data_IF_580213251691
#
_entry.id   IF_580213251691
#
_cell.length_a   1.000
_cell.length_b   1.000
_cell.length_c   1.000
_cell.angle_alpha   90.00
_cell.angle_beta   90.00
_cell.angle_gamma   90.00
#
_symmetry.space_group_name_H-M   'P 1'
#
loop_
_entity.id
_entity.type
_entity.pdbx_description
1 polymer ?
#
# COMPACT_ATOMS: atom_id res chain seq x y z
N UNK A 1 -55.99 -20.26 29.26
CA UNK A 1 -55.04 -21.00 28.16
C UNK A 1 -55.25 -19.66 26.81
N UNK A 2 -54.43 -18.63 27.01
CA UNK A 2 -55.06 -18.05 25.82
C UNK A 2 -53.27 -17.11 25.57
N UNK A 3 -52.54 -17.22 24.54
CA UNK A 3 -50.87 -17.37 24.25
C UNK A 3 -50.41 -16.13 24.01
N UNK A 4 -49.48 -16.09 24.58
CA UNK A 4 -48.32 -14.66 24.45
C UNK A 4 -47.79 -15.05 23.09
N UNK A 5 -47.94 -14.16 21.84
CA UNK A 5 -47.12 -14.02 20.97
C UNK A 5 -46.24 -12.72 21.39
N UNK A 6 -44.93 -13.48 20.75
CA UNK A 6 -43.60 -12.90 20.55
C UNK A 6 -43.46 -11.73 19.09
N UNK A 7 -43.73 -10.70 19.35
CA UNK A 7 -43.23 -10.04 17.97
C UNK A 7 -41.65 -10.14 18.02
N UNK A 8 -41.68 -11.24 16.83
CA UNK A 8 -40.18 -11.26 16.24
C UNK A 8 -39.77 -10.06 15.69
N UNK A 9 -39.28 -8.66 15.94
CA UNK A 9 -38.71 -8.08 15.20
C UNK A 9 -37.44 -8.37 14.32
N UNK A 10 -37.48 -9.32 12.81
CA UNK A 10 -36.49 -9.25 12.45
C UNK A 10 -35.58 -7.78 11.83
N UNK A 11 -34.67 -7.37 12.68
CA UNK A 11 -34.12 -6.18 12.20
C UNK A 11 -33.17 -6.98 10.96
N UNK A 12 -33.61 -6.79 9.70
CA UNK A 12 -32.55 -7.01 8.88
C UNK A 12 -31.78 -5.61 8.77
N UNK A 13 -30.72 -5.99 9.03
CA UNK A 13 -29.26 -5.33 8.59
C UNK A 13 -28.72 -5.70 7.12
N UNK A 14 -29.78 -4.74 6.27
CA UNK A 14 -29.15 -4.48 4.86
C UNK A 14 -27.83 -3.42 5.51
N UNK A 15 -26.79 -4.64 5.06
CA UNK A 15 -25.26 -4.18 5.29
C UNK A 15 -25.60 -3.45 3.41
N UNK A 16 -25.20 -2.45 3.62
CA UNK A 16 -24.99 -1.26 2.09
C UNK A 16 -23.40 -1.40 1.86
N UNK A 17 -23.15 -2.92 1.64
CA UNK A 17 -21.63 -2.48 1.45
C UNK A 17 -21.56 -1.70 0.36
N UNK A 18 -20.84 -0.48 0.72
CA UNK A 18 -19.88 0.56 -0.03
C UNK A 18 -18.80 -0.18 -1.01
N UNK A 19 -19.11 0.27 -2.19
CA UNK A 19 -18.43 -0.42 -3.16
C UNK A 19 -16.75 -0.29 -3.09
N UNK A 20 -15.94 -1.20 -3.45
CA UNK A 20 -14.71 -1.10 -3.14
C UNK A 20 -14.08 0.16 -3.84
N UNK A 21 -13.11 0.84 -3.28
CA UNK A 21 -12.25 1.82 -4.16
C UNK A 21 -11.59 1.33 -5.30
N UNK A 22 -11.35 -0.12 -5.27
CA UNK A 22 -10.61 -0.92 -6.31
C UNK A 22 -11.62 -1.65 -7.19
N UNK A 23 -12.75 -1.47 -7.30
CA UNK A 23 -13.83 -1.82 -8.86
C UNK A 23 -13.68 -0.69 -9.57
N UNK A 24 -13.57 0.65 -9.32
CA UNK A 24 -13.42 1.59 -10.13
C UNK A 24 -12.06 2.36 -10.26
N UNK A 25 -11.04 1.67 -10.78
CA UNK A 25 -10.00 2.18 -11.35
C UNK A 25 -10.26 3.09 -13.06
N UNK A 26 -9.79 4.46 -12.65
CA UNK A 26 -10.31 5.61 -13.84
C UNK A 26 -8.73 5.80 -14.08
N UNK A 27 -8.61 6.01 -15.33
CA UNK A 27 -6.94 6.77 -15.67
C UNK A 27 -7.13 8.59 -14.52
N UNK A 28 -6.37 8.88 -14.55
CA UNK A 28 -5.74 10.04 -14.11
C UNK A 28 -5.95 9.79 -12.41
N UNK A 29 -6.18 11.24 -11.61
CA UNK A 29 -5.77 11.30 -10.19
C UNK A 29 -6.76 9.71 -9.36
N UNK A 30 -5.82 9.92 -8.42
CA UNK A 30 -6.84 8.30 -7.57
C UNK A 30 -7.93 9.75 -6.94
N UNK A 31 -9.03 8.54 -6.99
CA UNK A 31 -10.35 8.95 -5.83
C UNK A 31 -9.58 9.27 -4.35
N UNK A 32 -10.08 10.05 -3.44
CA UNK A 32 -9.42 9.90 -1.92
C UNK A 32 -9.69 8.57 -0.96
N UNK A 33 -10.82 7.70 -1.62
CA UNK A 33 -10.76 6.52 -0.96
C UNK A 33 -9.81 5.24 -1.41
N UNK A 34 -9.25 5.54 -2.62
CA UNK A 34 -8.13 4.97 -3.10
C UNK A 34 -6.87 5.13 -3.16
N UNK A 35 -6.58 6.39 -2.83
CA UNK A 35 -5.85 7.23 -2.36
C UNK A 35 -5.34 6.94 -0.23
N UNK A 36 -6.26 6.85 0.11
CA UNK A 36 -5.81 6.37 1.47
C UNK A 36 -5.81 4.59 1.55
N UNK A 37 -6.41 4.11 0.90
CA UNK A 37 -5.93 2.90 0.46
C UNK A 37 -4.53 2.22 0.32
N UNK A 38 -4.31 2.98 -0.57
CA UNK A 38 -2.96 3.16 -1.65
C UNK A 38 -1.87 2.87 -0.14
N UNK A 39 -1.85 4.32 0.23
CA UNK A 39 -1.20 4.66 1.81
C UNK A 39 -1.26 3.87 2.31
N UNK A 40 -2.21 3.36 2.94
CA UNK A 40 -2.47 2.55 4.54
C UNK A 40 -1.53 1.01 4.09
N UNK A 41 -1.61 0.36 2.35
CA UNK A 41 -1.08 -0.67 1.87
C UNK A 41 0.33 -0.63 1.71
N UNK A 42 0.78 1.27 1.09
CA UNK A 42 2.58 0.70 1.00
C UNK A 42 2.93 1.32 2.71
N UNK A 43 2.32 1.75 3.77
CA UNK A 43 2.90 2.16 4.89
C UNK A 43 3.12 0.98 5.38
N UNK A 44 2.37 0.02 5.32
CA UNK A 44 1.89 -1.36 6.07
C UNK A 44 2.93 -2.02 5.68
N UNK A 45 3.77 -2.02 4.39
CA UNK A 45 4.88 -2.19 3.71
C UNK A 45 6.17 -2.02 4.34
N UNK A 46 6.34 0.13 4.34
CA UNK A 46 7.02 0.11 4.11
C UNK A 46 7.89 -0.21 6.22
N UNK A 47 6.68 -0.35 6.98
CA UNK A 47 7.14 -0.26 8.69
C UNK A 47 6.91 -1.93 8.86
N UNK A 48 6.53 -3.01 8.12
CA UNK A 48 7.05 -4.05 8.31
C UNK A 48 8.44 -4.21 7.65
N UNK A 49 8.80 -3.15 6.96
CA UNK A 49 10.37 -3.76 6.48
C UNK A 49 11.78 -3.38 7.45
N UNK A 50 10.98 -1.66 8.20
CA UNK A 50 11.19 -0.89 9.10
C UNK A 50 11.53 -2.01 10.36
N UNK A 51 10.76 -2.73 10.77
CA UNK A 51 11.11 -3.54 11.93
C UNK A 51 11.20 -4.98 11.41
N UNK A 52 11.88 -5.12 10.08
CA UNK A 52 12.55 -6.04 9.53
C UNK A 52 11.61 -7.18 9.20
N UNK A 53 10.24 -7.04 9.79
CA UNK A 53 9.32 -8.13 9.35
C UNK A 53 9.00 -8.54 8.39
N UNK A 54 9.83 -9.21 8.01
CA UNK A 54 10.09 -9.57 6.31
C UNK A 54 8.95 -10.71 5.58
N UNK A 55 8.34 -11.19 6.40
CA UNK A 55 7.57 -12.24 5.67
C UNK A 55 5.88 -11.17 5.50
N UNK A 56 5.62 -10.06 7.16
CA UNK A 56 4.61 -9.14 6.87
C UNK A 56 5.02 -8.44 5.69
N UNK A 57 6.04 -7.84 5.02
CA UNK A 57 6.42 -6.70 4.40
C UNK A 57 6.16 -7.67 2.78
N UNK A 58 6.80 -8.53 3.05
CA UNK A 58 6.48 -9.68 1.41
C UNK A 58 4.83 -9.88 1.37
N UNK A 59 3.81 -9.83 2.41
CA UNK A 59 2.70 -9.76 1.78
C UNK A 59 1.93 -8.98 1.33
N UNK A 60 2.84 -8.13 1.61
CA UNK A 60 2.06 -6.38 0.65
C UNK A 60 2.76 -6.68 -0.65
N UNK A 61 3.48 -7.42 -0.80
CA UNK A 61 3.52 -7.17 -2.60
C UNK A 61 2.39 -8.21 -3.07
N UNK A 62 2.38 -7.67 -4.75
CA UNK A 62 1.82 -8.46 -5.56
C UNK A 62 1.40 -10.27 -5.73
N UNK A 63 0.92 -10.43 -5.79
CA UNK A 63 0.92 -12.32 -6.09
C UNK A 63 1.72 -12.56 -7.48
N UNK A 64 1.73 -11.46 -8.50
CA UNK A 64 2.32 -11.96 -9.49
C UNK A 64 3.73 -11.45 -9.44
N UNK A 65 4.61 -10.45 -8.12
CA UNK A 65 5.74 -10.19 -7.57
C UNK A 65 6.23 -11.55 -6.90
N UNK A 66 5.47 -11.80 -5.82
CA UNK A 66 5.98 -12.89 -5.25
C UNK A 66 5.85 -14.47 -5.82
N UNK A 67 5.44 -14.47 -7.12
CA UNK A 67 5.20 -15.59 -7.86
C UNK A 67 6.66 -15.60 -8.98
N UNK A 68 7.55 -14.24 -8.93
CA UNK A 68 8.34 -14.30 -9.59
C UNK A 68 9.92 -14.19 -8.48
N UNK A 69 9.79 -13.69 -8.13
CA UNK A 69 10.80 -13.18 -6.73
C UNK A 69 10.63 -13.87 -5.75
N UNK A 70 11.49 -14.84 -4.92
CA UNK A 70 10.56 -15.53 -3.16
C UNK A 70 11.28 -14.35 -2.11
N UNK A 71 10.52 -14.79 -0.97
CA UNK A 71 10.83 -14.09 0.04
C UNK A 71 12.25 -14.03 0.77
N UNK A 72 13.24 -14.90 0.30
CA UNK A 72 14.59 -14.56 0.89
C UNK A 72 15.19 -13.39 -0.41
N UNK A 73 14.67 -13.42 -1.74
CA UNK A 73 15.29 -12.84 -2.95
C UNK A 73 14.34 -10.89 -2.30
N UNK A 74 13.12 -11.03 -1.89
CA UNK A 74 13.05 -10.08 -1.83
C UNK A 74 14.00 -9.27 -0.59
N UNK A 75 14.14 -9.80 0.34
CA UNK A 75 14.56 -9.63 1.80
C UNK A 75 16.18 -9.14 1.11
N UNK A 76 17.15 -9.59 0.23
CA UNK A 76 18.68 -9.46 -0.10
C UNK A 76 18.41 -8.11 -1.07
N UNK A 77 17.09 -7.73 -1.82
CA UNK A 77 17.10 -6.54 -2.84
C UNK A 77 16.89 -5.45 -2.07
N UNK A 78 16.00 -5.62 -0.43
CA UNK A 78 15.64 -4.65 0.32
C UNK A 78 17.17 -4.21 0.98
N UNK A 79 17.67 -4.97 1.57
CA UNK A 79 18.90 -5.01 2.34
C UNK A 79 20.07 -4.26 1.44
N UNK A 80 19.92 -4.61 0.50
CA UNK A 80 21.53 -4.29 -0.28
C UNK A 80 20.87 -2.91 -1.46
N UNK A 81 20.08 -2.85 -1.62
CA UNK A 81 19.44 -1.71 -2.84
C UNK A 81 18.58 -0.63 -2.34
N UNK A 82 17.84 -1.12 -1.19
CA UNK A 82 16.83 -0.21 -0.62
C UNK A 82 16.95 -0.10 0.76
N UNK A 83 18.18 0.04 1.10
CA UNK A 83 18.78 -0.24 3.14
C UNK A 83 18.01 1.41 3.47
N UNK A 84 17.99 2.05 2.79
CA UNK A 84 16.88 3.11 3.13
C UNK A 84 15.52 3.23 3.78
N UNK A 85 14.86 2.08 3.06
CA UNK A 85 13.64 1.69 3.89
C UNK A 85 13.46 0.92 4.97
N UNK A 86 14.95 0.07 5.32
CA UNK A 86 15.16 -0.02 6.96
C UNK A 86 15.43 0.98 7.50
N UNK A 87 16.19 1.95 7.55
CA UNK A 87 16.93 2.80 7.81
C UNK A 87 16.12 4.22 8.20
N UNK A 88 14.45 4.27 7.42
CA UNK A 88 14.03 5.54 7.42
C UNK A 88 13.26 6.23 8.85
N UNK A 89 13.26 7.65 8.66
CA UNK A 89 12.65 8.64 10.11
C UNK A 89 11.41 9.04 9.46
N UNK A 90 10.71 7.80 9.22
CA UNK A 90 9.11 8.31 8.39
C UNK A 90 9.19 8.58 7.03
N UNK A 91 7.69 8.91 6.27
CA UNK A 91 7.68 9.49 5.16
C UNK A 91 6.44 10.36 5.06
N UNK A 92 6.36 10.25 3.54
CA UNK A 92 5.34 11.45 3.13
C UNK A 92 4.60 10.96 1.70
N UNK A 93 3.82 10.77 1.55
CA UNK A 93 3.16 10.64 0.32
C UNK A 93 2.43 12.21 -0.03
N UNK A 94 2.91 11.94 -1.84
CA UNK A 94 3.10 13.10 -2.92
C UNK A 94 1.74 12.70 -4.02
N UNK A 95 1.85 12.74 -5.17
CA UNK A 95 0.80 11.89 -5.73
C UNK A 95 0.06 11.05 -6.02
N UNK A 96 -0.83 10.34 -6.19
CA UNK A 96 -1.37 9.12 -6.57
C UNK A 96 -2.24 9.86 -8.03
N UNK A 97 -1.67 8.51 -8.84
CA UNK A 97 -1.90 8.42 -10.21
C UNK A 97 -2.27 7.28 -10.69
N UNK A 98 -3.33 6.75 -11.24
CA UNK A 98 -3.90 5.22 -12.29
C UNK A 98 -3.45 5.84 -13.65
N UNK A 99 -2.61 4.74 -14.02
CA UNK A 99 -1.96 5.08 -15.02
C UNK A 99 -1.85 3.82 -15.93
N UNK A 100 -2.99 3.33 -17.15
CA UNK A 100 -3.46 2.19 -17.25
C UNK A 100 -4.06 1.51 -16.24
N UNK A 101 -3.24 0.19 -16.20
CA UNK A 101 -4.10 -1.34 -14.73
C UNK A 101 -3.49 -0.61 -13.88
N UNK A 102 -2.16 0.61 -13.50
CA UNK A 102 -1.56 0.29 -12.35
C UNK A 102 -1.52 1.94 -11.34
N UNK A 103 -1.30 1.82 -10.51
CA UNK A 103 -1.32 2.96 -9.41
C UNK A 103 0.26 3.61 -9.36
N UNK A 104 0.08 4.32 -9.47
CA UNK A 104 1.67 4.71 -9.19
C UNK A 104 1.33 6.06 -8.09
N UNK A 105 2.26 5.88 -7.24
CA UNK A 105 2.39 6.56 -5.88
C UNK A 105 3.75 7.04 -5.31
N UNK A 106 3.76 8.36 -5.19
CA UNK A 106 5.14 9.30 -4.79
C UNK A 106 5.28 9.18 -3.62
N UNK A 107 6.31 8.63 -3.11
CA UNK A 107 6.43 8.42 -0.95
C UNK A 107 8.41 9.57 -0.95
N UNK A 108 7.77 10.24 -0.38
CA UNK A 108 9.16 10.86 0.30
C UNK A 108 9.60 10.19 1.00
N UNK A 109 10.46 9.25 0.94
CA UNK A 109 11.34 8.60 2.32
C UNK A 109 12.36 9.50 3.24
N UNK A 110 12.53 10.21 4.64
CA UNK A 110 13.23 11.10 5.24
C UNK A 110 14.11 10.13 5.62
N UNK A 111 15.49 10.33 5.46
CA UNK A 111 16.22 9.46 6.78
C UNK A 111 17.39 10.77 7.25
N UNK A 112 18.57 10.24 7.91
CA UNK A 112 19.69 10.59 7.80
C UNK A 112 20.51 11.79 7.17
N UNK A 113 20.57 10.59 5.91
CA UNK A 113 21.38 11.36 5.04
C UNK A 113 20.65 11.89 3.51
N UNK A 114 19.99 12.44 4.25
CA UNK A 114 18.62 13.40 2.92
C UNK A 114 17.40 12.80 2.93
N UNK A 115 16.54 12.94 1.68
CA UNK A 115 15.45 12.40 1.67
C UNK A 115 15.31 11.89 0.29
N UNK A 116 14.86 10.60 0.36
CA UNK A 116 14.55 10.13 -0.75
C UNK A 116 12.85 10.11 -1.63
N UNK A 117 12.77 10.65 -2.63
CA UNK A 117 11.74 10.55 -3.41
C UNK A 117 11.49 8.98 -4.17
N UNK A 118 10.57 8.33 -4.04
CA UNK A 118 10.23 7.16 -4.73
C UNK A 118 9.33 6.60 -5.39
N UNK A 119 8.58 6.47 -6.49
CA UNK A 119 7.55 5.93 -7.06
C UNK A 119 7.70 4.91 -6.63
N UNK A 120 6.08 4.42 -6.21
CA UNK A 120 5.64 2.65 -6.02
C UNK A 120 4.35 2.82 -7.37
N UNK A 121 4.79 1.38 -7.77
CA UNK A 121 3.52 1.12 -8.16
C UNK A 121 3.17 -0.30 -7.82
N UNK A 122 1.79 -0.30 -8.25
CA UNK A 122 0.91 -1.40 -7.52
C UNK A 122 -0.29 -1.92 -8.61
N UNK A 123 -0.52 -3.00 -8.51
CA UNK A 123 -1.53 -3.69 -9.09
C UNK A 123 -2.44 -4.13 -8.39
N UNK A 124 -3.90 -4.11 -8.82
CA UNK A 124 -5.04 -4.93 -8.36
C UNK A 124 -5.23 -6.11 -8.94
N UNK A 125 -4.93 -7.43 -8.01
CA UNK A 125 -5.47 -8.78 -8.76
C UNK A 125 -6.21 -9.31 -7.57
N UNK A 126 -7.70 -10.58 -8.43
CA UNK A 126 -8.88 -10.39 -7.90
C UNK A 126 -9.07 -9.54 -6.37
N UNK A 127 -9.13 -8.49 -6.44
CA UNK A 127 -10.18 -7.07 -5.98
C UNK A 127 -8.36 -6.85 -4.42
N UNK A 128 -7.54 -7.59 -4.29
CA UNK A 128 -5.87 -7.15 -3.79
C UNK A 128 -5.38 -6.47 -4.33
N UNK A 129 -4.61 -5.24 -3.30
CA UNK A 129 -4.16 -4.09 -3.89
C UNK A 129 -2.49 -4.67 -3.65
N UNK A 130 -1.22 -4.58 -4.29
CA UNK A 130 -0.18 -5.36 -4.27
C UNK A 130 1.13 -4.45 -4.48
N UNK A 131 1.90 -4.14 -3.90
CA UNK A 131 2.85 -3.64 -4.65
C UNK A 131 3.87 -4.22 -5.41
N UNK A 132 3.87 -3.73 -7.00
CA UNK A 132 4.90 -4.74 -7.78
C UNK A 132 5.52 -4.20 -8.23
N UNK A 133 6.24 -2.70 -7.97
CA UNK A 133 7.58 -2.15 -8.09
C UNK A 133 7.81 -0.88 -7.14
N UNK A 134 9.02 -0.50 -6.59
CA UNK A 134 9.51 0.77 -6.26
C UNK A 134 10.48 1.06 -6.70
N UNK A 135 10.68 2.20 -7.09
CA UNK A 135 12.34 3.04 -7.40
C UNK A 135 12.71 4.20 -7.08
N UNK A 136 13.37 4.60 -6.65
CA UNK A 136 14.68 5.87 -6.41
C UNK A 136 13.77 6.81 -7.39
N UNK A 137 13.38 7.98 -7.75
CA UNK A 137 13.09 8.78 -8.54
C UNK A 137 14.23 9.98 -8.67
N UNK A 138 14.35 10.28 -7.43
CA UNK A 138 14.89 11.84 -6.85
C UNK A 138 15.76 11.43 -5.57
N UNK A 139 17.23 11.83 -5.41
CA UNK A 139 17.53 12.09 -4.14
C UNK A 139 17.78 13.88 -4.28
N UNK A 140 16.87 14.15 -3.19
CA UNK A 140 16.41 15.08 -1.92
C UNK A 140 17.77 15.32 -1.15
N UNK A 141 19.14 15.71 -1.83
CA UNK A 141 20.07 16.28 -0.61
C UNK A 141 19.43 17.57 0.20
N UNK A 142 19.07 17.61 1.67
CA UNK A 142 19.33 18.45 2.30
C UNK A 142 20.66 19.44 2.32
N UNK A 143 20.41 20.53 0.93
CA UNK A 143 21.53 21.49 1.37
C UNK A 143 21.25 22.08 2.48
N UNK A 144 22.09 21.60 3.44
CA UNK A 144 21.56 22.64 4.97
C UNK A 144 22.44 23.82 4.95
N UNK A 145 21.18 25.10 4.37
CA UNK A 145 22.07 26.36 4.62
C UNK A 145 21.21 27.07 6.11
#
# INVERSE_FOLDING_TARGET
MKKYLPLICALLLSGCAAPSPLDQLTEGNCTQSLQLLTKDHISGQIDAIADQNWQKAYSFAAKSFQDSISLERFTQIIAKEYFLLISNQGYTFGRCEIKGDEITQEVLIKSKKGNFQMQYRLSVVDKKLGVIAAAVTKISEDVAT
#
